data_IF_464623269936
#
_entry.id   IF_464623269936
#
_cell.length_a   1.000
_cell.length_b   1.000
_cell.length_c   1.000
_cell.angle_alpha   90.00
_cell.angle_beta   90.00
_cell.angle_gamma   90.00
#
_symmetry.space_group_name_H-M   'P 1'
#
loop_
_entity.id
_entity.type
_entity.pdbx_description
1 polymer ?
#
# COMPACT_ATOMS: atom_id res chain seq x y z
N UNK A 1 -5.48 18.25 -2.28
CA UNK A 1 -4.81 17.95 -3.66
C UNK A 1 -5.61 17.39 -4.35
N UNK A 2 -7.25 16.42 -4.06
CA UNK A 2 -8.15 15.97 -4.67
C UNK A 2 -9.05 17.31 -5.48
N UNK A 3 -9.54 17.03 -6.45
CA UNK A 3 -10.32 17.96 -7.20
C UNK A 3 -11.77 16.81 -7.57
N UNK A 4 -12.33 18.33 -8.00
CA UNK A 4 -13.85 17.81 -7.71
C UNK A 4 -13.88 16.80 -8.88
N UNK A 5 -13.02 16.80 -10.11
CA UNK A 5 -13.50 15.98 -11.16
C UNK A 5 -12.63 14.24 -10.27
N UNK A 6 -11.94 14.08 -9.44
CA UNK A 6 -11.47 12.49 -8.49
C UNK A 6 -10.20 12.31 -9.29
N UNK A 7 -9.53 13.78 -10.12
CA UNK A 7 -7.99 13.45 -10.18
C UNK A 7 -7.26 14.45 -8.90
N UNK A 8 -6.49 13.59 -8.41
CA UNK A 8 -5.38 13.98 -7.77
C UNK A 8 -4.60 15.07 -8.76
N UNK A 9 -4.42 16.51 -7.77
CA UNK A 9 -2.64 17.21 -8.58
C UNK A 9 -1.85 16.66 -7.30
N UNK A 10 -0.63 16.19 -8.74
CA UNK A 10 0.07 14.52 -7.77
C UNK A 10 0.98 15.10 -6.78
N UNK A 11 1.45 16.43 -7.18
CA UNK A 11 2.17 17.14 -6.38
C UNK A 11 2.82 18.56 -6.14
N UNK A 12 3.60 19.14 -5.38
CA UNK A 12 4.11 20.02 -5.75
C UNK A 12 5.50 20.21 -5.52
N UNK A 13 6.31 20.93 -5.63
CA UNK A 13 7.59 21.84 -5.52
C UNK A 13 7.62 22.96 -4.98
N UNK A 14 7.72 22.78 -3.17
CA UNK A 14 7.15 24.00 -2.34
C UNK A 14 7.64 25.23 -2.61
N UNK A 15 9.09 25.37 -2.48
CA UNK A 15 10.10 26.63 -2.73
C UNK A 15 9.06 27.57 -3.59
N UNK A 16 8.99 27.39 -5.38
CA UNK A 16 8.73 27.74 -6.41
C UNK A 16 6.99 27.83 -6.34
N UNK A 17 6.30 27.15 -5.62
CA UNK A 17 4.55 26.54 -5.74
C UNK A 17 4.32 26.24 -6.89
N UNK A 18 5.22 24.98 -7.62
CA UNK A 18 5.53 24.45 -8.87
C UNK A 18 4.44 23.14 -9.08
N UNK A 19 3.51 23.06 -9.05
CA UNK A 19 2.92 21.15 -9.77
C UNK A 19 3.95 20.74 -10.51
N UNK A 20 3.90 19.73 -9.39
CA UNK A 20 4.58 18.00 -10.54
C UNK A 20 3.76 17.86 -11.85
N UNK A 21 4.75 17.59 -12.76
CA UNK A 21 4.42 17.98 -13.98
C UNK A 21 4.06 16.53 -14.40
N UNK A 22 4.47 15.19 -13.68
CA UNK A 22 3.72 14.15 -14.07
C UNK A 22 3.07 13.47 -13.20
N UNK A 23 2.56 12.35 -13.70
CA UNK A 23 0.73 11.70 -12.57
C UNK A 23 1.08 9.79 -12.83
N UNK A 24 0.93 9.22 -11.85
CA UNK A 24 0.89 7.90 -11.78
C UNK A 24 -0.20 7.54 -11.22
N UNK A 25 -0.83 6.33 -12.24
CA UNK A 25 -2.49 6.08 -12.03
C UNK A 25 -1.97 5.03 -10.99
N UNK A 26 -0.92 4.41 -10.62
CA UNK A 26 -0.56 3.33 -9.06
C UNK A 26 -1.33 4.42 -7.84
N UNK A 27 -0.16 5.60 -8.24
CA UNK A 27 -0.52 6.00 -6.60
C UNK A 27 -1.25 6.90 -6.72
N UNK A 28 -2.85 7.45 -7.89
CA UNK A 28 -3.91 7.65 -7.57
C UNK A 28 -4.77 7.15 -6.59
N UNK A 29 -4.70 5.43 -7.30
CA UNK A 29 -5.39 4.37 -5.77
C UNK A 29 -4.35 4.26 -4.42
N UNK A 30 -3.52 4.21 -4.63
CA UNK A 30 -2.58 4.19 -3.26
C UNK A 30 -3.08 4.98 -2.49
N UNK A 31 -3.21 6.50 -2.98
CA UNK A 31 -3.40 7.65 -2.09
C UNK A 31 -5.02 7.56 -1.81
N UNK A 32 -5.46 7.04 -2.94
CA UNK A 32 -7.25 7.28 -2.35
C UNK A 32 -7.34 6.17 -1.18
N UNK A 33 -6.85 4.73 -1.08
CA UNK A 33 -6.74 4.00 -0.44
C UNK A 33 -5.93 4.75 0.99
N UNK A 34 -5.16 5.49 1.57
CA UNK A 34 -4.42 5.85 2.76
C UNK A 34 -5.68 7.15 2.95
N UNK A 35 -5.83 8.08 2.32
CA UNK A 35 -7.49 8.73 2.17
C UNK A 35 -8.51 8.43 3.17
N UNK A 36 -8.85 6.96 2.65
CA UNK A 36 -9.86 6.56 3.30
C UNK A 36 -9.99 6.02 4.57
N UNK A 37 -8.53 5.05 5.02
CA UNK A 37 -8.08 5.30 6.25
C UNK A 37 -8.38 6.36 6.90
N UNK A 38 -7.73 7.76 6.93
CA UNK A 38 -7.02 8.66 7.62
C UNK A 38 -8.48 9.47 7.41
N UNK A 39 -9.61 9.43 6.60
CA UNK A 39 -11.23 9.96 6.83
C UNK A 39 -11.85 9.03 7.77
N UNK A 40 -11.51 8.21 7.38
CA UNK A 40 -12.84 6.51 8.58
C UNK A 40 -12.19 7.04 10.08
N UNK A 41 -10.47 7.04 10.18
CA UNK A 41 -10.19 7.56 11.60
C UNK A 41 -10.21 8.52 12.21
N UNK A 42 -10.46 9.64 11.30
CA UNK A 42 -11.01 10.96 11.69
C UNK A 42 -12.82 10.90 11.86
N UNK A 43 -13.44 9.86 11.16
CA UNK A 43 -15.07 9.92 11.52
C UNK A 43 -15.79 10.95 10.50
N UNK A 44 -15.06 10.83 9.43
CA UNK A 44 -15.14 11.93 8.26
C UNK A 44 -15.97 11.47 6.87
N UNK A 45 -16.56 12.24 6.34
CA UNK A 45 -17.27 11.78 4.66
C UNK A 45 -16.63 11.31 4.07
N UNK A 46 -16.53 10.00 3.31
CA UNK A 46 -15.72 9.03 2.57
C UNK A 46 -16.35 9.76 1.30
N UNK A 47 -17.43 10.31 0.98
CA UNK A 47 -17.78 11.65 -0.44
C UNK A 47 -16.85 11.48 -1.36
N UNK A 48 -15.54 12.13 -0.87
CA UNK A 48 -14.74 12.78 -2.06
C UNK A 48 -14.16 11.65 -2.67
N UNK A 49 -13.73 10.47 -1.80
CA UNK A 49 -13.11 9.24 -2.43
C UNK A 49 -13.56 8.38 -3.31
N UNK A 50 -15.31 8.39 -3.65
CA UNK A 50 -15.97 7.93 -4.49
C UNK A 50 -15.49 8.51 -5.97
N UNK A 51 -15.49 9.73 -6.05
CA UNK A 51 -14.51 10.53 -7.27
C UNK A 51 -13.77 9.98 -7.29
N UNK A 52 -12.64 10.11 -6.75
CA UNK A 52 -11.33 9.60 -6.59
C UNK A 52 -11.43 8.16 -7.00
N UNK A 53 -12.28 6.85 -7.01
CA UNK A 53 -12.27 5.27 -7.53
C UNK A 53 -13.06 5.44 -8.89
N UNK A 54 -14.02 6.51 -8.91
CA UNK A 54 -14.76 6.75 -10.52
C UNK A 54 -13.97 6.92 -11.54
N UNK A 55 -13.10 8.26 -10.77
CA UNK A 55 -11.96 8.96 -12.09
C UNK A 55 -11.39 7.94 -12.72
N UNK A 56 -10.85 6.91 -11.89
CA UNK A 56 -10.23 5.60 -11.84
C UNK A 56 -10.86 4.62 -13.28
N UNK A 57 -11.87 4.10 -12.64
CA UNK A 57 -12.87 3.45 -13.89
C UNK A 57 -13.33 4.31 -14.64
N UNK A 58 -13.56 5.05 -14.70
CA UNK A 58 -14.04 5.63 -15.99
C UNK A 58 -13.49 6.54 -17.20
N UNK A 59 -11.79 6.40 -16.50
CA UNK A 59 -10.57 6.72 -17.47
C UNK A 59 -9.54 5.57 -18.11
N UNK A 60 -9.18 4.89 -16.93
CA UNK A 60 -8.10 3.98 -16.80
C UNK A 60 -8.16 2.30 -16.67
N UNK A 61 -9.77 2.24 -16.44
CA UNK A 61 -10.12 0.74 -16.65
C UNK A 61 -10.24 0.44 -17.87
N UNK A 62 -9.92 -0.59 -18.04
CA UNK A 62 -9.65 -1.51 -19.51
C UNK A 62 -10.48 -2.79 -19.36
N UNK A 63 -11.34 -2.94 -19.74
CA UNK A 63 -12.05 -4.18 -19.48
C UNK A 63 -11.95 -5.00 -21.42
N UNK A 64 -11.94 -6.14 -20.74
CA UNK A 64 -11.36 -7.17 -22.16
C UNK A 64 -12.21 -8.46 -21.68
N UNK A 65 -13.56 -9.00 -22.53
CA UNK A 65 -13.94 -10.26 -21.97
C UNK A 65 -14.79 -9.80 -20.22
N UNK A 66 -14.54 -11.08 -19.75
CA UNK A 66 -14.79 -11.07 -18.09
C UNK A 66 -13.53 -10.37 -16.93
N UNK A 67 -12.53 -9.95 -17.66
CA UNK A 67 -11.23 -9.29 -17.39
C UNK A 67 -11.16 -7.57 -17.24
N UNK A 68 -10.42 -7.47 -16.56
CA UNK A 68 -10.09 -5.67 -16.66
C UNK A 68 -8.66 -5.64 -15.90
N UNK A 69 -8.05 -4.29 -16.69
CA UNK A 69 -6.96 -3.80 -16.30
C UNK A 69 -6.81 -2.37 -15.99
N UNK A 70 -6.24 -2.05 -14.86
CA UNK A 70 -5.93 -0.18 -15.25
C UNK A 70 -4.83 -0.21 -16.00
N UNK A 71 -4.81 0.42 -17.28
CA UNK A 71 -3.63 1.19 -17.43
C UNK A 71 -2.95 2.79 -17.53
N UNK A 72 -2.42 2.96 -17.48
CA UNK A 72 -1.45 4.01 -17.47
C UNK A 72 -1.14 4.66 -19.16
N UNK A 73 -1.83 5.77 -19.50
CA UNK A 73 -1.70 6.37 -20.88
C UNK A 73 -1.02 7.60 -20.30
N UNK A 74 -0.53 8.36 -19.20
CA UNK A 74 0.00 9.19 -18.93
C UNK A 74 1.97 8.87 -19.72
N UNK A 75 2.22 10.33 -20.26
CA UNK A 75 3.90 10.48 -20.56
C UNK A 75 3.90 9.12 -21.93
N UNK A 76 2.71 8.69 -23.23
CA UNK A 76 3.63 7.68 -23.63
C UNK A 76 3.44 6.32 -23.11
N UNK A 77 3.74 6.33 -21.90
CA UNK A 77 3.89 4.87 -21.27
C UNK A 77 3.20 3.99 -21.85
N UNK A 78 1.67 3.89 -21.87
CA UNK A 78 0.61 2.77 -22.58
C UNK A 78 1.10 1.65 -22.04
N UNK A 79 1.16 1.65 -20.77
CA UNK A 79 1.61 -0.05 -20.06
C UNK A 79 0.03 0.45 -18.71
N UNK A 80 0.56 -1.40 -18.26
CA UNK A 80 -0.53 -1.94 -16.96
C UNK A 80 0.71 -2.67 -16.55
N UNK A 81 0.83 -2.20 -15.26
CA UNK A 81 1.25 -2.38 -14.20
C UNK A 81 0.76 -3.88 -13.31
N UNK A 82 1.45 -4.21 -12.39
CA UNK A 82 0.67 -5.31 -11.74
C UNK A 82 -0.05 -4.32 -10.42
N UNK A 83 1.06 -3.60 -9.79
CA UNK A 83 0.87 -3.12 -8.96
C UNK A 83 0.13 -1.58 -8.88
N UNK A 84 -0.61 -1.56 -10.14
CA UNK A 84 -1.42 -0.77 -10.65
C UNK A 84 -3.01 -1.30 -10.46
N UNK A 85 -2.83 -2.68 -10.94
CA UNK A 85 -4.31 -3.32 -10.97
C UNK A 85 -4.36 -3.37 -9.12
N UNK A 86 -3.35 -4.13 -8.44
CA UNK A 86 -3.71 -4.23 -7.52
C UNK A 86 -3.95 -2.61 -6.43
N UNK A 87 -3.93 -2.02 -6.35
CA UNK A 87 -3.50 -0.38 -5.96
C UNK A 87 -5.14 -0.38 -6.21
N UNK A 88 -5.52 0.03 -7.31
CA UNK A 88 -7.11 -0.29 -7.37
C UNK A 88 -8.08 -0.95 -6.78
N UNK A 89 -7.69 -2.06 -6.63
CA UNK A 89 -8.49 -2.92 -5.84
C UNK A 89 -8.43 -2.93 -4.36
N UNK A 90 -7.12 -2.37 -3.21
CA UNK A 90 -6.87 -1.84 -2.26
C UNK A 90 -7.83 -0.24 -2.15
N UNK A 91 -8.25 0.51 -2.76
CA UNK A 91 -8.82 1.63 -2.79
C UNK A 91 -10.48 1.07 -2.79
N UNK A 92 -10.15 -0.24 -3.49
CA UNK A 92 -11.99 -0.41 -3.67
C UNK A 92 -12.41 -0.73 -2.60
N UNK A 93 -11.91 -2.16 -2.19
CA UNK A 93 -11.87 -3.01 -0.93
C UNK A 93 -12.16 -2.01 0.75
N UNK A 94 -10.95 -0.96 0.80
CA UNK A 94 -11.34 -0.24 2.00
C UNK A 94 -12.21 0.98 1.73
N UNK A 95 -12.83 1.32 0.74
CA UNK A 95 -14.07 1.77 0.43
C UNK A 95 -15.29 1.19 1.04
N UNK A 96 -15.40 -0.22 0.35
CA UNK A 96 -16.34 -1.02 0.99
C UNK A 96 -16.12 -1.99 2.21
N UNK A 97 -15.29 -1.28 2.71
CA UNK A 97 -15.43 -1.71 4.55
C UNK A 97 -16.69 -0.42 4.81
N UNK A 98 -17.28 0.28 4.78
CA UNK A 98 -18.21 1.29 5.03
C UNK A 98 -19.34 1.55 4.08
N UNK A 99 -19.11 1.56 2.83
CA UNK A 99 -20.44 1.67 2.03
C UNK A 99 -20.18 0.53 0.68
N UNK A 100 -21.73 0.09 0.54
CA UNK A 100 -21.61 -0.99 0.12
C UNK A 100 -21.65 -0.82 -1.92
N UNK A 101 -21.39 -1.14 -2.77
CA UNK A 101 -21.30 -0.19 -4.04
C UNK A 101 -20.88 -1.73 -5.04
N UNK A 102 -22.13 -2.18 -5.87
CA UNK A 102 -21.91 -2.91 -6.47
C UNK A 102 -21.05 -2.58 -7.97
N UNK A 103 -21.35 -1.59 -8.44
CA UNK A 103 -20.28 -1.35 -9.09
C UNK A 103 -18.98 -1.15 -9.36
N UNK A 104 -18.37 -0.35 -8.04
CA UNK A 104 -16.37 -0.81 -7.86
C UNK A 104 -16.42 -2.32 -7.50
N UNK A 105 -17.42 -2.67 -6.58
CA UNK A 105 -17.16 -4.39 -6.10
C UNK A 105 -16.96 -4.98 -7.67
N UNK A 106 -17.62 -4.70 -8.88
CA UNK A 106 -18.00 -5.59 -10.08
C UNK A 106 -16.41 -4.93 -10.68
N UNK A 107 -16.37 -4.00 -10.65
CA UNK A 107 -14.82 -3.64 -11.36
C UNK A 107 -13.71 -4.32 -10.84
N UNK A 108 -13.52 -3.88 -9.32
CA UNK A 108 -12.51 -4.88 -8.60
C UNK A 108 -12.51 -6.52 -8.54
N UNK A 109 -13.62 -7.11 -8.81
CA UNK A 109 -13.46 -8.34 -9.57
C UNK A 109 -12.82 -8.28 -10.97
N UNK A 110 -13.48 -7.40 -11.50
CA UNK A 110 -12.95 -7.95 -13.45
C UNK A 110 -11.23 -7.52 -13.14
N UNK A 111 -10.80 -6.77 -11.98
CA UNK A 111 -9.33 -6.64 -12.43
C UNK A 111 -8.57 -7.53 -11.31
N UNK A 112 -9.05 -8.27 -10.63
CA UNK A 112 -8.81 -9.44 -9.90
C UNK A 112 -8.81 -10.58 -11.17
N UNK A 113 -9.14 -10.45 -11.73
CA UNK A 113 -9.11 -11.95 -12.83
C UNK A 113 -8.20 -11.32 -14.35
N UNK A 114 -7.59 -9.80 -14.06
CA UNK A 114 -6.93 -9.20 -14.81
C UNK A 114 -5.18 -9.68 -14.22
N UNK A 115 -5.13 -9.38 -12.36
CA UNK A 115 -4.22 -9.78 -12.42
C UNK A 115 -3.68 -11.09 -11.93
N UNK A 116 -4.81 -12.39 -12.23
CA UNK A 116 -4.28 -13.56 -12.11
C UNK A 116 -4.17 -13.85 -13.53
N UNK A 117 -4.37 -13.44 -14.78
CA UNK A 117 -3.56 -13.48 -15.82
C UNK A 117 -2.10 -13.07 -15.98
N UNK A 118 -1.89 -12.24 -15.12
CA UNK A 118 -0.29 -11.86 -14.93
C UNK A 118 0.08 -12.61 -14.04
N UNK A 119 -0.13 -14.21 -13.56
CA UNK A 119 0.82 -14.84 -12.93
C UNK A 119 0.47 -16.53 -13.18
N UNK A 120 1.77 -16.39 -13.56
CA UNK A 120 1.86 -17.78 -13.99
C UNK A 120 0.96 -19.40 -13.13
N UNK A 121 0.24 -20.08 -14.07
CA UNK A 121 -0.51 -21.26 -13.15
C UNK A 121 0.32 -21.92 -12.67
N UNK A 122 1.45 -22.59 -13.03
CA UNK A 122 1.88 -23.65 -12.66
C UNK A 122 3.25 -23.41 -11.93
N UNK A 123 3.91 -21.92 -11.71
CA UNK A 123 5.27 -22.00 -11.46
C UNK A 123 4.79 -20.36 -10.11
N UNK A 124 3.57 -19.51 -10.36
CA UNK A 124 3.03 -19.02 -9.38
C UNK A 124 4.26 -17.64 -9.73
N UNK A 125 4.78 -17.45 -10.88
CA UNK A 125 5.46 -16.12 -11.06
C UNK A 125 4.89 -15.22 -11.86
N UNK A 126 4.78 -14.03 -11.21
CA UNK A 126 3.97 -13.00 -11.56
C UNK A 126 5.08 -12.08 -12.95
N UNK A 127 4.18 -11.46 -13.54
CA UNK A 127 4.51 -10.86 -14.73
C UNK A 127 4.11 -9.42 -14.12
N UNK A 128 5.16 -8.44 -14.56
CA UNK A 128 5.45 -7.24 -13.72
C UNK A 128 4.42 -6.20 -14.46
N UNK A 129 4.92 -6.32 -16.05
CA UNK A 129 4.04 -5.44 -16.78
C UNK A 129 3.67 -5.82 -18.23
N UNK A 130 2.61 -5.45 -18.65
CA UNK A 130 1.39 -5.65 -19.93
C UNK A 130 2.08 -4.28 -20.72
N UNK A 131 1.71 -4.20 -22.32
CA UNK A 131 1.42 -3.52 -22.91
C UNK A 131 0.67 -3.33 -23.29
N UNK A 132 -0.10 -1.63 -23.45
CA UNK A 132 -1.55 -1.63 -23.74
C UNK A 132 -1.79 -0.85 -24.92
N UNK A 133 -2.88 -1.50 -25.72
CA UNK A 133 -3.60 -2.42 -25.57
C UNK A 133 -3.84 -3.70 -25.82
N UNK A 134 -2.83 -4.17 -26.58
CA UNK A 134 -2.02 -5.44 -26.98
C UNK A 134 -2.15 -6.92 -26.10
N UNK A 135 -1.76 -6.26 -24.85
CA UNK A 135 -1.26 -7.42 -23.33
C UNK A 135 -0.22 -7.98 -23.72
N UNK A 136 0.53 -7.82 -24.43
CA UNK A 136 2.15 -8.87 -24.79
C UNK A 136 2.64 -8.53 -24.02
N UNK A 137 3.51 -9.20 -22.64
CA UNK A 137 4.25 -8.93 -21.92
C UNK A 137 5.07 -7.52 -22.55
N UNK A 138 5.54 -6.74 -21.48
CA UNK A 138 6.66 -5.65 -21.77
C UNK A 138 7.94 -6.20 -21.20
N UNK A 139 7.59 -6.69 -19.51
CA UNK A 139 8.75 -7.06 -18.62
C UNK A 139 7.78 -7.72 -17.49
N UNK A 140 8.68 -8.66 -17.19
CA UNK A 140 8.46 -10.11 -16.70
C UNK A 140 8.66 -9.15 -14.84
N UNK A 141 9.55 -8.82 -14.73
CA UNK A 141 10.07 -8.26 -13.48
C UNK A 141 10.72 -6.27 -13.71
N UNK A 142 9.68 -5.84 -12.69
CA UNK A 142 10.35 -4.22 -12.64
C UNK A 142 10.74 -3.61 -11.01
N UNK A 143 9.99 -4.09 -9.98
CA UNK A 143 10.34 -3.80 -8.80
C UNK A 143 9.16 -5.08 -8.20
N UNK A 144 9.98 -5.38 -6.56
CA UNK A 144 9.71 -6.32 -5.68
C UNK A 144 8.43 -6.04 -4.90
N UNK A 145 7.99 -5.33 -5.15
CA UNK A 145 7.12 -4.44 -4.48
C UNK A 145 5.32 -5.17 -4.70
N UNK A 146 5.50 -5.33 -6.44
CA UNK A 146 4.30 -5.68 -7.13
C UNK A 146 3.74 -7.16 -7.05
N UNK A 147 4.54 -7.95 -6.40
CA UNK A 147 4.36 -9.15 -6.23
C UNK A 147 3.67 -9.12 -4.77
N UNK A 148 4.49 -8.60 -3.45
CA UNK A 148 3.33 -7.81 -2.11
C UNK A 148 2.18 -7.42 -2.65
N UNK A 149 1.73 -6.67 -3.20
CA UNK A 149 0.78 -5.50 -3.75
C UNK A 149 -0.78 -6.66 -4.38
N UNK A 150 0.08 -7.31 -4.64
CA UNK A 150 -0.93 -8.43 -5.95
C UNK A 150 -1.76 -9.45 -4.74
N UNK A 151 -0.87 -10.06 -3.95
CA UNK A 151 -0.87 -10.92 -3.26
C UNK A 151 -2.14 -10.30 -2.24
N UNK A 152 -1.31 -9.27 -2.02
CA UNK A 152 -2.55 -8.22 -0.81
C UNK A 152 -4.06 -8.16 -1.60
N UNK A 153 -3.85 -7.71 -2.39
CA UNK A 153 -5.04 -7.37 -3.29
C UNK A 153 -6.49 -8.66 -3.42
N UNK A 154 -5.58 -9.45 -3.92
CA UNK A 154 -6.88 -10.51 -4.34
C UNK A 154 -7.04 -11.15 -2.70
N UNK A 155 -6.25 -10.91 -1.20
CA UNK A 155 -6.75 -11.40 0.25
C UNK A 155 -8.03 -10.37 -0.06
N UNK A 156 -7.94 -9.11 -0.03
CA UNK A 156 -8.74 -8.51 0.59
C UNK A 156 -9.69 -8.51 -0.07
N UNK A 157 -10.07 -8.60 -1.93
CA UNK A 157 -11.16 -9.06 -2.42
C UNK A 157 -11.79 -10.29 -2.00
N UNK A 158 -10.90 -11.42 -1.35
CA UNK A 158 -11.40 -12.87 -0.77
C UNK A 158 -12.68 -12.28 0.56
N UNK A 159 -11.83 -11.50 1.31
CA UNK A 159 -12.40 -10.90 2.42
C UNK A 159 -13.59 -10.52 1.72
N UNK A 160 -13.99 -9.48 1.01
CA UNK A 160 -15.29 -9.11 0.55
C UNK A 160 -16.27 -9.77 -0.11
N UNK A 161 -15.98 -11.01 -0.88
CA UNK A 161 -16.72 -11.93 -1.75
C UNK A 161 -16.55 -12.57 -1.53
N UNK A 162 -15.68 -13.59 -0.75
CA UNK A 162 -15.61 -14.67 -0.02
C UNK A 162 -15.27 -16.00 -1.75
N UNK A 163 -14.31 -15.21 -2.63
CA UNK A 163 -14.15 -16.43 -3.56
C UNK A 163 -13.11 -16.69 -3.41
N UNK A 164 -13.16 -18.04 -3.59
CA UNK A 164 -11.99 -19.45 -2.77
C UNK A 164 -10.60 -19.18 -4.04
N UNK A 165 -10.89 -18.90 -5.22
CA UNK A 165 -9.86 -18.59 -6.47
C UNK A 165 -8.81 -17.52 -5.50
N UNK A 166 -8.98 -16.71 -5.17
CA UNK A 166 -8.37 -15.72 -4.92
C UNK A 166 -7.49 -16.24 -3.50
N UNK A 167 -8.39 -16.52 -2.41
CA UNK A 167 -7.87 -17.42 -1.18
C UNK A 167 -6.37 -18.12 -1.61
N UNK A 168 -7.15 -19.47 -2.41
CA UNK A 168 -5.84 -20.23 -3.22
C UNK A 168 -4.54 -19.67 -3.69
N UNK A 169 -4.77 -18.49 -4.44
CA UNK A 169 -4.22 -18.19 -5.58
C UNK A 169 -2.83 -17.07 -4.43
N UNK A 170 -3.86 -16.40 -3.43
CA UNK A 170 -2.43 -16.01 -1.98
C UNK A 170 -1.96 -16.82 -1.55
N UNK A 171 -2.34 -17.92 -1.24
CA UNK A 171 -1.76 -19.14 -0.47
C UNK A 171 -0.53 -19.91 -1.07
N UNK A 172 -0.75 -19.68 -2.53
CA UNK A 172 0.78 -19.96 -3.34
C UNK A 172 1.51 -19.39 -3.84
N UNK A 173 1.03 -18.17 -4.06
CA UNK A 173 2.05 -16.92 -4.13
C UNK A 173 2.86 -16.71 -2.58
N UNK A 174 2.33 -16.81 -1.64
CA UNK A 174 3.16 -17.08 -0.08
C UNK A 174 3.93 -18.16 0.18
N UNK A 175 3.63 -18.65 -0.35
CA UNK A 175 4.50 -20.20 -0.33
C UNK A 175 5.29 -20.38 -1.41
N UNK A 176 5.30 -19.63 -2.80
CA UNK A 176 6.80 -19.28 -3.36
C UNK A 176 7.27 -17.98 -2.64
N UNK A 177 7.03 -17.28 -1.88
CA UNK A 177 7.56 -15.74 -1.84
C UNK A 177 8.58 -16.69 -0.14
N UNK A 178 7.78 -17.39 0.42
CA UNK A 178 8.55 -18.09 1.35
C UNK A 178 9.88 -19.17 1.00
N UNK A 179 9.60 -19.78 -0.12
CA UNK A 179 10.65 -20.57 -1.10
C UNK A 179 12.04 -19.80 -1.40
N UNK A 180 11.15 -18.27 -1.82
CA UNK A 180 12.22 -17.67 -2.50
C UNK A 180 12.98 -16.40 -1.27
N UNK A 181 12.50 -16.72 -0.33
CA UNK A 181 13.02 -15.61 0.94
C UNK A 181 12.57 -14.56 0.73
N UNK A 182 11.60 -13.99 0.50
CA UNK A 182 11.14 -12.44 -0.02
C UNK A 182 11.05 -11.35 1.70
N UNK A 183 10.71 -12.34 2.71
CA UNK A 183 11.15 -11.42 3.23
C UNK A 183 12.35 -10.49 3.78
N UNK A 184 13.45 -10.99 3.00
CA UNK A 184 14.76 -10.22 2.86
C UNK A 184 15.46 -8.62 2.35
N UNK A 185 13.91 -8.83 1.44
CA UNK A 185 13.38 -7.36 0.56
C UNK A 185 12.75 -6.25 1.39
N UNK A 186 11.95 -6.64 2.48
CA UNK A 186 11.60 -5.55 3.79
C UNK A 186 10.71 -4.80 3.18
N UNK A 187 10.06 -5.72 2.50
CA UNK A 187 8.66 -5.07 1.99
C UNK A 187 7.20 -4.98 2.88
N UNK A 188 6.81 -3.42 2.93
CA UNK A 188 5.65 -3.46 3.80
C UNK A 188 4.06 -3.82 3.58
N UNK A 189 4.02 -4.12 2.17
CA UNK A 189 2.88 -4.62 1.43
C UNK A 189 3.35 -6.05 1.64
N UNK A 190 4.32 -7.04 1.92
CA UNK A 190 3.90 -8.45 2.49
C UNK A 190 3.88 -8.22 3.39
N UNK A 191 3.86 -7.27 4.39
CA UNK A 191 4.19 -7.39 5.82
C UNK A 191 2.46 -7.07 6.05
N UNK A 192 1.69 -5.73 5.45
CA UNK A 192 0.27 -6.43 5.57
C UNK A 192 -0.27 -7.29 4.78
N UNK A 193 0.07 -8.22 3.86
CA UNK A 193 -0.34 -9.53 3.50
C UNK A 193 -0.56 -10.13 4.27
N UNK A 194 0.72 -10.67 4.68
CA UNK A 194 1.01 -12.05 6.08
C UNK A 194 0.02 -11.31 7.28
N UNK A 195 -0.02 -9.85 7.29
CA UNK A 195 -0.61 -9.71 8.57
C UNK A 195 -2.25 -10.01 8.81
N UNK A 196 -3.11 -9.95 7.31
CA UNK A 196 -4.42 -10.15 7.08
C UNK A 196 -4.15 -11.77 6.87
N UNK A 197 -3.71 -12.59 6.17
CA UNK A 197 -3.48 -13.93 5.75
C UNK A 197 -3.13 -14.78 7.10
N UNK A 198 -2.98 -14.45 8.33
CA UNK A 198 -2.70 -15.16 9.63
C UNK A 198 -4.52 -14.45 10.12
N UNK A 199 -5.12 -13.94 9.83
CA UNK A 199 -6.13 -13.99 10.43
C UNK A 199 -7.37 -14.71 10.16
N UNK A 200 -7.08 -15.42 8.88
CA UNK A 200 -7.91 -16.79 7.75
C UNK A 200 -7.47 -17.78 8.36
N UNK A 201 -5.53 -17.68 7.75
CA UNK A 201 -5.07 -19.21 7.67
C UNK A 201 -4.14 -19.40 8.65
N UNK A 202 -4.15 -19.13 9.98
CA UNK A 202 -2.91 -19.04 10.79
C UNK A 202 -2.57 -20.13 10.64
N UNK A 203 -0.81 -20.37 10.12
CA UNK A 203 0.51 -21.09 10.24
C UNK A 203 1.55 -20.21 10.71
N UNK A 204 2.54 -21.35 11.12
CA UNK A 204 3.50 -21.15 11.51
C UNK A 204 4.60 -19.83 10.70
N UNK A 205 4.66 -20.77 9.62
CA UNK A 205 4.74 -20.44 8.70
C UNK A 205 4.98 -18.88 8.30
N UNK A 206 3.40 -18.55 8.04
CA UNK A 206 3.29 -17.10 7.87
C UNK A 206 3.61 -16.14 8.95
N UNK A 207 3.80 -16.82 10.35
CA UNK A 207 4.25 -15.95 11.17
C UNK A 207 5.56 -15.83 11.63
N UNK A 208 6.42 -16.81 11.37
CA UNK A 208 7.71 -16.57 10.93
C UNK A 208 8.47 -15.59 9.96
N UNK A 209 8.13 -15.91 8.38
CA UNK A 209 8.03 -15.30 7.12
C UNK A 209 7.76 -13.60 8.06
N UNK A 210 6.50 -13.23 8.38
CA UNK A 210 6.37 -12.01 8.50
C UNK A 210 7.07 -10.83 9.50
N UNK A 211 7.29 -11.99 10.91
CA UNK A 211 8.40 -11.56 11.34
C UNK A 211 9.68 -11.16 11.00
N UNK A 212 10.44 -12.22 9.69
CA UNK A 212 11.68 -12.07 9.56
C UNK A 212 11.88 -10.92 8.42
N UNK A 213 10.85 -10.47 8.04
CA UNK A 213 10.24 -9.10 7.19
C UNK A 213 11.30 -8.18 8.08
N UNK A 214 11.09 -8.29 8.96
CA UNK A 214 11.58 -6.79 10.13
C UNK A 214 12.92 -7.77 10.98
N UNK A 215 13.09 -8.31 11.77
CA UNK A 215 14.01 -8.66 12.69
C UNK A 215 15.07 -8.00 12.53
N UNK A 216 15.68 -8.57 11.80
CA UNK A 216 16.97 -8.38 11.63
C UNK A 216 17.44 -6.94 10.77
N UNK A 217 15.90 -6.06 10.70
CA UNK A 217 16.45 -4.87 10.17
C UNK A 217 15.87 -3.78 11.14
N UNK A 218 15.62 -4.01 12.46
CA UNK A 218 15.55 -2.93 13.12
C UNK A 218 16.34 -2.14 13.55
N UNK A 219 17.98 -2.60 13.55
CA UNK A 219 18.58 -1.37 13.81
C UNK A 219 18.84 -0.59 12.38
N UNK A 220 18.76 -0.70 11.54
CA UNK A 220 18.87 -0.21 9.90
C UNK A 220 17.54 0.99 10.38
N UNK A 221 16.41 0.76 10.74
CA UNK A 221 15.28 1.37 10.09
C UNK A 221 15.50 2.86 11.80
N UNK A 222 15.84 1.99 12.72
CA UNK A 222 16.29 2.92 13.80
C UNK A 222 17.13 3.90 13.54
N UNK A 223 18.29 3.70 13.20
CA UNK A 223 19.25 4.47 12.92
C UNK A 223 19.36 5.36 11.29
N UNK A 224 17.95 5.23 10.51
CA UNK A 224 17.64 5.77 9.34
C UNK A 224 17.76 7.38 9.39
N UNK A 225 18.46 7.92 8.70
CA UNK A 225 18.60 9.55 8.66
C UNK A 225 17.38 10.36 7.73
N UNK A 226 16.87 9.36 6.83
CA UNK A 226 15.82 9.80 6.17
C UNK A 226 14.65 9.69 6.94
N UNK A 227 13.30 10.58 7.22
CA UNK A 227 12.00 10.01 7.51
C UNK A 227 11.17 8.20 7.06
N UNK A 228 11.88 8.36 6.02
CA UNK A 228 11.43 6.58 4.93
C UNK A 228 9.89 6.14 5.89
N UNK A 229 9.01 6.88 4.83
CA UNK A 229 7.50 6.61 6.19
C UNK A 229 7.22 5.08 5.95
N UNK A 230 7.02 4.31 5.02
CA UNK A 230 7.20 3.11 4.86
C UNK A 230 6.97 1.66 6.25
N UNK A 231 8.40 2.66 6.80
CA UNK A 231 9.37 1.55 8.55
C UNK A 231 7.74 1.72 8.90
N UNK A 232 7.09 2.92 9.46
CA UNK A 232 6.11 3.14 10.08
C UNK A 232 5.09 2.22 9.83
N UNK A 233 4.62 1.74 9.23
CA UNK A 233 4.04 1.10 8.05
C UNK A 233 4.18 -0.33 8.39
N UNK A 234 5.67 -0.38 8.15
CA UNK A 234 6.20 -2.09 8.55
C UNK A 234 6.29 -2.38 9.84
N UNK A 235 6.66 -1.59 10.53
CA UNK A 235 6.92 -1.97 11.92
C UNK A 235 5.44 -2.32 12.81
N UNK A 236 4.75 -1.41 12.49
CA UNK A 236 3.04 -1.29 12.90
C UNK A 236 2.55 -3.01 12.51
N UNK A 237 2.77 -3.31 11.35
CA UNK A 237 2.40 -4.51 10.57
C UNK A 237 3.01 -5.64 11.27
N UNK A 238 3.94 -5.76 11.76
CA UNK A 238 4.72 -6.59 12.20
C UNK A 238 4.69 -6.61 14.41
N UNK A 239 4.17 -5.22 14.19
CA UNK A 239 3.67 -5.31 16.14
C UNK A 239 1.96 -6.19 16.00
N UNK A 240 1.61 -5.84 14.88
CA UNK A 240 -0.08 -6.06 15.00
C UNK A 240 0.12 -7.92 14.67
N UNK A 241 1.00 -8.06 14.05
CA UNK A 241 1.84 -9.95 13.95
C UNK A 241 1.86 -10.46 14.98
N UNK A 242 2.99 -10.03 15.56
CA UNK A 242 3.43 -10.56 16.64
C UNK A 242 2.02 -10.37 17.70
N UNK A 243 1.04 -9.27 18.17
CA UNK A 243 0.47 -9.60 18.93
C UNK A 243 -0.61 -10.76 18.87
N UNK A 244 -0.99 -11.39 17.49
CA UNK A 244 -1.66 -12.02 16.42
C UNK A 244 -1.02 -13.57 17.35
N UNK A 245 0.13 -13.22 16.71
CA UNK A 245 1.24 -14.87 17.06
C UNK A 245 0.86 -15.25 18.61
N UNK A 246 0.96 -14.10 19.19
CA UNK A 246 0.60 -14.16 21.12
C UNK A 246 -0.25 -14.64 21.50
N UNK A 247 -1.51 -14.60 20.32
CA UNK A 247 -2.93 -14.48 20.97
C UNK A 247 -3.27 -15.90 20.34
N UNK A 248 -2.59 -16.10 19.50
CA UNK A 248 -2.77 -17.68 18.64
C UNK A 248 -1.37 -18.83 19.42
N UNK A 249 -1.08 -18.47 20.88
CA UNK A 249 -0.46 -19.71 20.87
C UNK A 249 1.33 -19.83 20.59
N UNK A 250 1.47 -18.79 20.30
CA UNK A 250 3.03 -19.30 19.48
C UNK A 250 3.90 -18.09 20.04
N UNK A 251 3.82 -17.63 21.51
CA UNK A 251 4.58 -16.97 22.16
C UNK A 251 6.27 -17.45 22.06
N UNK A 252 6.24 -18.88 22.16
CA UNK A 252 7.95 -19.50 22.01
C UNK A 252 8.48 -18.89 20.82
N UNK A 253 7.99 -18.95 19.50
CA UNK A 253 7.60 -18.31 18.11
C UNK A 253 8.20 -17.18 17.78
N UNK A 254 7.68 -16.43 18.95
CA UNK A 254 8.20 -15.06 18.60
C UNK A 254 9.28 -14.19 18.92
N UNK A 255 9.53 -15.44 20.83
CA UNK A 255 10.50 -15.11 21.51
C UNK A 255 11.80 -14.86 20.89
N UNK A 256 11.73 -16.64 19.57
CA UNK A 256 12.86 -17.11 18.80
C UNK A 256 13.15 -15.82 18.03
N UNK A 257 12.30 -15.26 17.93
CA UNK A 257 12.26 -14.73 16.53
C UNK A 257 12.78 -13.18 16.34
N UNK A 258 11.94 -12.15 17.48
CA UNK A 258 12.20 -11.02 17.61
C UNK A 258 12.54 -10.36 18.91
N UNK A 259 12.79 -9.43 19.64
CA UNK A 259 12.62 -8.87 20.58
C UNK A 259 11.58 -7.85 20.83
N UNK A 260 10.56 -8.06 21.38
CA UNK A 260 9.14 -7.48 20.83
C UNK A 260 9.06 -5.99 21.69
N UNK A 261 10.05 -6.03 22.89
CA UNK A 261 10.21 -4.26 23.60
C UNK A 261 10.93 -3.45 23.10
N UNK A 262 11.90 -4.22 21.98
CA UNK A 262 13.08 -3.12 21.20
C UNK A 262 12.09 -2.72 20.06
N UNK A 263 11.45 -3.58 19.55
CA UNK A 263 10.21 -3.49 18.40
C UNK A 263 9.68 -2.26 18.72
N UNK A 264 9.06 -2.12 20.33
CA UNK A 264 8.03 -0.95 20.04
C UNK A 264 8.69 0.42 20.49
N UNK A 265 10.18 -0.09 21.15
CA UNK A 265 10.86 1.07 20.82
C UNK A 265 11.08 2.03 19.63
N UNK A 266 11.66 1.00 18.66
CA UNK A 266 11.85 1.24 17.57
C UNK A 266 10.73 2.03 16.80
N UNK A 267 9.49 1.27 17.14
CA UNK A 267 8.62 2.15 16.58
C UNK A 267 7.92 3.34 17.20
N UNK A 268 8.27 3.64 18.50
CA UNK A 268 8.23 5.31 19.10
C UNK A 268 9.16 5.99 18.27
N UNK A 269 10.46 5.67 18.35
CA UNK A 269 11.45 6.26 17.86
C UNK A 269 10.88 6.74 16.38
N UNK A 270 10.58 5.83 15.48
CA UNK A 270 9.80 6.15 14.10
C UNK A 270 9.34 6.87 13.79
N UNK A 271 8.21 6.63 14.44
CA UNK A 271 6.69 7.69 14.90
C UNK A 271 7.19 9.12 15.45
N UNK A 272 8.15 9.24 15.59
CA UNK A 272 8.59 10.20 16.27
C UNK A 272 9.05 11.25 15.36
N UNK A 273 10.27 10.52 14.77
CA UNK A 273 11.07 11.19 14.08
C UNK A 273 10.42 11.26 12.65
N UNK A 274 9.57 10.88 12.12
CA UNK A 274 8.59 11.58 10.63
C UNK A 274 8.11 12.38 11.12
N UNK A 275 7.89 13.36 12.49
CA UNK A 275 7.10 14.30 12.07
C UNK A 275 8.78 15.14 11.70
N UNK A 276 9.51 15.48 11.56
CA UNK A 276 10.68 16.22 11.16
C UNK A 276 10.09 16.29 9.45
N UNK A 277 9.37 15.13 8.99
CA UNK A 277 9.04 15.43 7.74
C UNK A 277 7.58 15.83 7.36
N UNK A 278 7.13 16.71 8.70
CA UNK A 278 5.84 17.29 8.47
C UNK A 278 6.20 19.08 8.33
N UNK A 279 5.40 19.68 7.59
CA UNK A 279 5.07 21.23 7.66
C UNK A 279 4.46 21.75 8.89
N UNK A 280 5.00 21.96 9.77
CA UNK A 280 4.47 22.90 10.74
C UNK A 280 4.46 23.85 10.05
N UNK A 281 4.08 25.41 10.89
CA UNK A 281 3.68 26.44 10.54
C UNK A 281 5.19 27.45 10.69
N UNK A 282 5.98 26.89 11.41
CA UNK A 282 7.29 27.42 10.99
C UNK A 282 8.56 27.15 10.28
N UNK A 283 7.60 26.09 9.18
CA UNK A 283 9.12 25.62 8.61
C UNK A 283 8.16 26.15 6.78
N UNK A 284 6.87 25.71 7.25
CA UNK A 284 6.02 25.98 5.78
C UNK A 284 5.92 27.93 5.63
N UNK A 285 6.49 28.37 6.49
CA UNK A 285 5.93 30.06 6.71
C UNK A 285 7.20 30.35 5.46
N UNK A 286 8.15 29.39 5.24
CA UNK A 286 9.78 30.25 4.31
C UNK A 286 9.36 29.73 2.84
N UNK A 287 8.39 29.24 2.49
CA UNK A 287 7.63 28.74 1.32
C UNK A 287 6.97 29.30 0.75
N UNK A 288 7.06 29.59 -0.91
CA UNK A 288 6.01 30.60 -1.52
C UNK A 288 4.61 31.03 -1.54
N UNK A 289 4.43 29.21 -0.98
CA UNK A 289 2.37 29.41 -0.71
C UNK A 289 2.73 28.58 0.60
N UNK A 290 2.65 28.93 1.42
CA UNK A 290 2.46 28.33 2.85
C UNK A 290 1.62 28.11 3.20
N UNK A 291 0.79 28.69 2.64
CA UNK A 291 -1.12 27.89 3.38
C UNK A 291 -1.60 26.61 2.81
N UNK A 292 -0.77 26.33 1.36
CA UNK A 292 -1.14 24.98 0.15
C UNK A 292 -0.40 23.68 1.25
N UNK A 293 0.94 24.06 1.93
CA UNK A 293 1.37 22.36 2.09
C UNK A 293 1.58 22.51 4.06
N UNK A 294 0.77 23.43 4.49
CA UNK A 294 0.76 23.65 5.96
C UNK A 294 0.00 22.56 6.11
N UNK A 295 0.64 21.92 7.12
CA UNK A 295 -0.31 20.17 7.94
C UNK A 295 0.11 19.31 7.00
N UNK A 296 0.96 19.60 5.56
CA UNK A 296 1.22 18.09 4.97
C UNK A 296 2.53 17.38 5.27
N UNK A 297 3.12 16.39 4.55
CA UNK A 297 3.99 15.63 4.54
C UNK A 297 4.80 16.40 3.54
N UNK A 298 6.41 16.27 3.94
CA UNK A 298 7.74 16.34 2.84
C UNK A 298 8.42 15.61 2.96
N UNK A 299 9.46 15.03 1.95
CA UNK A 299 10.96 14.48 1.46
C UNK A 299 11.47 16.06 1.26
N UNK A 300 12.39 15.86 2.48
CA UNK A 300 13.83 17.04 2.66
C UNK A 300 14.65 16.19 1.84
N UNK A 301 14.93 15.84 1.68
CA UNK A 301 16.25 15.38 0.05
C UNK A 301 15.89 15.27 -0.80
N UNK A 302 14.55 15.36 -1.28
CA UNK A 302 13.57 15.93 -2.43
C UNK A 302 13.61 17.10 -3.05
N UNK A 303 14.04 18.24 -2.15
CA UNK A 303 14.19 19.52 -2.37
C UNK A 303 12.49 19.93 -1.78
N UNK A 304 12.26 19.20 -0.37
CA UNK A 304 10.74 19.64 0.27
C UNK A 304 9.51 19.01 -0.75
N UNK A 305 9.72 18.14 -1.56
CA UNK A 305 8.53 17.59 -2.31
C UNK A 305 7.29 17.29 -1.53
N UNK A 306 6.04 18.15 -1.88
CA UNK A 306 5.16 17.72 -1.09
C UNK A 306 4.60 16.45 -2.42
N UNK A 307 3.82 14.84 -2.38
CA UNK A 307 3.31 14.40 -3.52
C UNK A 307 2.07 13.46 -2.65
N UNK A 308 1.38 13.10 -3.70
CA UNK A 308 0.40 12.09 -2.78
C UNK A 308 0.92 10.71 -2.24
N UNK A 309 1.73 10.29 -3.04
CA UNK A 309 2.67 8.92 -2.56
C UNK A 309 3.49 8.72 -1.81
N UNK A 310 3.85 10.14 -1.46
CA UNK A 310 4.97 10.12 -0.34
C UNK A 310 3.85 10.74 1.41
N UNK A 311 2.46 11.16 1.07
CA UNK A 311 2.00 11.47 2.22
C UNK A 311 1.00 10.30 2.51
N UNK A 312 1.02 9.09 1.27
CA UNK A 312 -0.10 7.93 1.80
C UNK A 312 0.50 6.96 2.74
N UNK A 313 1.87 6.72 2.45
CA UNK A 313 2.92 5.87 3.70
C UNK A 313 2.55 7.09 5.55
N UNK A 314 2.89 8.38 4.81
CA UNK A 314 2.51 8.60 6.28
C UNK A 314 1.69 8.73 7.02
N UNK A 315 0.30 8.86 6.03
CA UNK A 315 -0.84 8.81 6.68
C UNK A 315 -1.66 7.28 7.57
N UNK A 316 -1.41 6.15 6.43
CA UNK A 316 -1.56 5.17 6.97
C UNK A 316 -0.74 4.72 8.07
N UNK A 317 0.52 4.92 8.38
CA UNK A 317 1.82 4.58 9.17
C UNK A 317 1.00 5.15 10.68
N UNK A 318 0.68 6.69 10.67
CA UNK A 318 0.44 7.18 11.82
C UNK A 318 -1.47 6.58 12.10
N UNK A 319 -1.96 6.29 11.30
CA UNK A 319 -3.38 5.85 11.53
C UNK A 319 -3.29 4.65 12.29
N UNK A 320 -2.36 3.48 11.86
CA UNK A 320 -2.15 2.14 12.72
C UNK A 320 -1.39 2.42 13.64
N UNK A 321 -0.24 3.82 13.88
CA UNK A 321 0.30 3.48 15.35
C UNK A 321 -1.00 4.32 16.41
N UNK A 322 -1.70 4.95 15.91
CA UNK A 322 -2.81 6.00 16.74
C UNK A 322 -3.58 4.87 17.27
N UNK A 323 -4.33 3.80 16.52
CA UNK A 323 -5.33 2.86 16.42
C UNK A 323 -4.61 1.45 17.52
N UNK A 324 -3.37 1.63 17.75
CA UNK A 324 -2.41 0.72 18.76
C UNK A 324 -2.05 0.89 19.88
N UNK A 325 -1.77 2.40 19.80
CA UNK A 325 -1.07 3.04 21.49
C UNK A 325 -2.38 3.83 21.78
N UNK A 326 -2.98 4.56 21.17
CA UNK A 326 -4.22 5.47 21.99
C UNK A 326 -3.68 7.06 22.51
N UNK A 327 -2.86 7.58 21.81
CA UNK A 327 -1.87 8.63 21.90
C UNK A 327 -1.74 9.78 21.52
#
# INVERSE_FOLDING_TARGET
>A
MLLDTGKYIYGYFPHFDNEIGFYNVLRHSSSTYALIEGLSYLGKSLQPVEKAIDYIILNQLFEIGDKAYIFDDTEEANEIKLGQNASFIFAVCEYLKHEDNPKFLESAQKVAKGILSMIDEDTYETTHLLNYPDLSVKEKFRIIYYDGEAALALLRLYQKDENELWLKTVENLMDRFIEKKYWQYHDHWLGYCTNELVQINPQDKYFEFGIKNVNNYLDYIKNRETTFPTFLEMLMATYRLVQKAKDTGREELVNNLIDEQYLIDVINIRADYQRVGFFYPEIAMYFKNPSRILGSFFIKHHGYRVRIDDIEHYLSGYVQYQLAFNR
#
